data_IF_569414763515
#
_entry.id   IF_569414763515
#
_cell.length_a   1.000
_cell.length_b   1.000
_cell.length_c   1.000
_cell.angle_alpha   90.00
_cell.angle_beta   90.00
_cell.angle_gamma   90.00
#
_symmetry.space_group_name_H-M   'P 1'
#
loop_
_entity.id
_entity.type
_entity.pdbx_description
1 polymer ?
#
# COMPACT_ATOMS: atom_id res chain seq x y z
N UNK A 1 13.57 12.15 35.76
CA UNK A 1 13.08 10.47 35.60
C UNK A 1 13.88 10.16 34.22
N UNK A 2 14.11 8.82 34.73
CA UNK A 2 14.67 8.29 33.96
C UNK A 2 14.00 7.49 32.82
N UNK A 3 14.24 7.97 31.14
CA UNK A 3 13.97 7.25 30.21
C UNK A 3 14.59 5.63 30.19
N UNK A 4 13.73 4.97 31.03
CA UNK A 4 14.18 3.53 30.77
C UNK A 4 13.82 3.35 29.24
N UNK A 5 14.56 3.25 28.18
CA UNK A 5 14.78 2.97 26.80
C UNK A 5 14.80 0.62 27.37
N UNK A 6 13.64 0.53 27.14
CA UNK A 6 13.60 -1.23 27.06
C UNK A 6 14.10 -1.41 25.32
N UNK A 7 15.70 -1.95 25.68
CA UNK A 7 16.30 -1.77 24.51
C UNK A 7 15.20 -3.43 23.98
N UNK A 8 14.36 -3.37 23.05
CA UNK A 8 13.85 -4.63 22.42
C UNK A 8 15.09 -5.25 21.73
N UNK A 9 16.05 -6.04 22.70
CA UNK A 9 17.09 -7.07 22.30
C UNK A 9 16.58 -8.32 21.93
N UNK A 10 15.53 -8.45 21.30
CA UNK A 10 15.18 -10.35 20.83
C UNK A 10 14.28 -9.88 19.44
N UNK A 11 13.90 -9.02 19.10
CA UNK A 11 14.01 -9.05 17.22
C UNK A 11 14.72 -9.53 16.57
N UNK A 12 15.22 -10.66 16.18
CA UNK A 12 15.59 -10.64 15.05
C UNK A 12 15.82 -9.97 14.18
N UNK A 13 16.56 -9.35 13.42
CA UNK A 13 16.77 -7.91 12.36
C UNK A 13 16.36 -8.86 11.30
N UNK A 14 14.77 -9.08 11.18
CA UNK A 14 13.89 -9.50 9.65
C UNK A 14 13.78 -8.94 8.87
N UNK A 15 13.95 -7.72 9.01
CA UNK A 15 14.22 -6.38 7.77
C UNK A 15 15.13 -6.70 6.35
N UNK A 16 16.47 -7.48 6.62
CA UNK A 16 17.34 -7.35 5.91
C UNK A 16 16.78 -8.74 5.30
N UNK A 17 16.33 -9.86 5.78
CA UNK A 17 15.83 -10.90 5.35
C UNK A 17 15.29 -10.67 4.29
N UNK A 18 13.80 -9.98 4.63
CA UNK A 18 12.65 -9.81 3.91
C UNK A 18 13.25 -8.61 2.37
N UNK A 19 14.18 -7.63 2.94
CA UNK A 19 14.26 -6.87 1.75
C UNK A 19 15.56 -7.60 0.40
N UNK A 20 15.59 -8.75 0.96
CA UNK A 20 16.64 -9.44 0.34
C UNK A 20 15.40 -10.40 -0.79
N UNK A 21 14.66 -10.65 -0.18
CA UNK A 21 13.48 -11.76 -0.73
C UNK A 21 12.85 -10.87 -1.58
N UNK A 22 12.60 -10.15 -1.21
CA UNK A 22 12.05 -8.72 -2.65
C UNK A 22 12.64 -8.44 -3.72
N UNK A 23 14.18 -8.26 -3.33
CA UNK A 23 15.23 -7.99 -4.09
C UNK A 23 15.39 -9.17 -4.83
N UNK A 24 15.53 -10.24 -4.85
CA UNK A 24 15.62 -11.18 -5.20
C UNK A 24 14.60 -11.58 -5.99
N UNK A 25 13.21 -11.67 -5.52
CA UNK A 25 11.96 -11.41 -6.72
C UNK A 25 11.94 -10.75 -7.74
N UNK A 26 12.50 -9.37 -7.04
CA UNK A 26 12.21 -7.91 -8.68
C UNK A 26 13.05 -8.78 -9.82
N UNK A 27 14.47 -9.27 -9.02
CA UNK A 27 15.53 -9.68 -10.09
C UNK A 27 15.17 -11.05 -11.03
N UNK A 28 14.18 -12.00 -10.50
CA UNK A 28 13.58 -13.14 -10.73
C UNK A 28 12.56 -12.34 -11.78
N UNK A 29 11.78 -11.79 -11.21
CA UNK A 29 10.61 -11.04 -12.38
C UNK A 29 11.50 -10.55 -13.73
N UNK A 30 12.54 -9.81 -13.05
CA UNK A 30 13.08 -9.00 -14.34
C UNK A 30 13.37 -9.70 -15.60
N UNK A 31 14.64 -10.14 -15.21
CA UNK A 31 15.11 -11.48 -16.08
C UNK A 31 14.69 -12.91 -16.31
N UNK A 32 13.82 -13.25 -15.08
CA UNK A 32 13.28 -14.56 -15.82
C UNK A 32 11.68 -14.68 -16.65
N UNK A 33 10.99 -13.81 -15.21
CA UNK A 33 9.37 -13.75 -15.26
C UNK A 33 8.99 -13.30 -16.36
N UNK A 34 9.78 -11.67 -16.80
CA UNK A 34 9.58 -11.17 -17.72
C UNK A 34 10.49 -10.96 -18.54
N UNK A 35 11.42 -11.81 -19.11
CA UNK A 35 12.83 -11.91 -20.31
C UNK A 35 12.06 -11.60 -21.41
N UNK A 36 10.89 -12.22 -21.56
CA UNK A 36 10.40 -11.54 -23.17
C UNK A 36 9.54 -10.77 -23.10
N UNK A 37 9.40 -10.07 -22.51
CA UNK A 37 8.67 -8.64 -22.50
C UNK A 37 9.75 -6.94 -22.99
N UNK A 38 9.67 -6.21 -23.31
CA UNK A 38 10.14 -5.35 -23.52
C UNK A 38 10.79 -4.45 -22.91
N UNK A 39 12.16 -4.66 -22.90
CA UNK A 39 13.17 -3.46 -22.14
C UNK A 39 12.86 -2.64 -20.83
N UNK A 40 11.55 -1.74 -21.87
CA UNK A 40 10.40 -0.40 -20.99
C UNK A 40 9.53 -0.84 -20.09
N UNK A 41 9.36 -1.98 -20.35
CA UNK A 41 7.78 -2.49 -19.68
C UNK A 41 8.62 -3.43 -18.69
N UNK A 42 9.15 -4.34 -18.78
CA UNK A 42 10.12 -5.38 -17.76
C UNK A 42 10.58 -4.99 -16.60
N UNK A 43 10.98 -3.15 -15.88
CA UNK A 43 10.86 -3.06 -14.62
C UNK A 43 9.38 -2.64 -13.86
N UNK A 44 8.50 -2.18 -15.02
CA UNK A 44 7.04 -1.76 -14.47
C UNK A 44 6.31 -3.25 -13.83
N UNK A 45 6.45 -4.00 -14.76
CA UNK A 45 6.22 -5.14 -14.76
C UNK A 45 6.67 -6.23 -13.40
N UNK A 46 7.84 -5.66 -13.38
CA UNK A 46 8.83 -6.48 -11.89
C UNK A 46 8.09 -5.56 -10.78
N UNK A 47 7.97 -4.65 -10.47
CA UNK A 47 7.57 -4.07 -9.51
C UNK A 47 6.44 -4.64 -9.47
N UNK A 48 5.22 -4.30 -10.12
CA UNK A 48 3.82 -4.98 -9.68
C UNK A 48 3.87 -6.64 -9.48
N UNK A 49 5.12 -7.40 -10.04
CA UNK A 49 5.48 -8.55 -9.16
C UNK A 49 5.64 -8.44 -7.70
N UNK A 50 6.38 -7.70 -7.66
CA UNK A 50 7.15 -7.71 -6.30
C UNK A 50 5.65 -6.83 -4.98
N UNK A 51 5.03 -6.36 -5.53
CA UNK A 51 3.88 -5.56 -5.44
C UNK A 51 2.80 -6.92 -5.17
N UNK A 52 2.57 -7.66 -6.05
CA UNK A 52 1.13 -8.85 -5.56
C UNK A 52 2.71 -9.93 -4.55
N UNK A 53 3.39 -9.74 -4.12
CA UNK A 53 4.16 -10.37 -3.44
C UNK A 53 4.39 -10.19 -1.91
N UNK A 54 3.48 -8.65 -1.74
CA UNK A 54 3.28 -8.03 -0.83
C UNK A 54 2.15 -8.20 -0.75
N UNK A 55 1.43 -6.90 -1.41
CA UNK A 55 0.36 -6.88 -1.15
C UNK A 55 -1.20 -8.28 -0.61
N UNK A 56 -1.25 -9.21 -0.92
CA UNK A 56 -1.47 -10.31 -0.60
C UNK A 56 -1.47 -10.40 0.45
N UNK A 57 -0.42 -11.08 0.92
CA UNK A 57 0.47 -11.82 2.28
C UNK A 57 0.59 -10.40 3.09
N UNK A 58 0.48 -9.52 3.16
CA UNK A 58 0.53 -8.26 3.67
C UNK A 58 -0.99 -7.73 4.25
N UNK A 59 -2.55 -8.01 3.55
CA UNK A 59 -3.64 -8.15 4.50
C UNK A 59 -3.81 -9.07 4.87
N UNK A 60 -3.17 -10.78 4.84
CA UNK A 60 -3.87 -12.04 6.00
C UNK A 60 -2.68 -11.47 7.11
N UNK A 61 -1.71 -10.97 6.91
CA UNK A 61 -1.03 -11.47 7.72
C UNK A 61 -1.51 -9.91 8.87
N UNK A 62 -1.60 -9.04 8.68
CA UNK A 62 -2.42 -7.56 9.09
C UNK A 62 -3.68 -8.26 10.05
N UNK A 63 -4.26 -8.27 8.92
CA UNK A 63 -5.74 -9.53 9.77
C UNK A 63 -5.37 -10.47 10.77
N UNK A 64 -4.77 -11.04 10.43
CA UNK A 64 -4.30 -12.21 11.65
C UNK A 64 -2.96 -11.46 12.85
N UNK A 65 -2.57 -10.63 12.65
CA UNK A 65 -1.93 -9.65 13.94
C UNK A 65 -3.00 -9.07 14.53
N UNK A 66 -4.00 -8.41 13.99
CA UNK A 66 -4.93 -7.33 14.19
C UNK A 66 -5.65 -8.72 15.46
N UNK A 67 -6.44 -10.10 14.64
CA UNK A 67 -7.55 -10.71 15.35
C UNK A 67 -6.66 -11.32 16.55
N UNK A 68 -5.66 -11.98 16.64
CA UNK A 68 -4.77 -12.62 17.53
C UNK A 68 -4.27 -11.44 18.79
N UNK A 69 -4.34 -9.99 18.70
CA UNK A 69 -4.18 -9.34 19.63
C UNK A 69 -5.14 -9.02 20.70
N UNK A 70 -5.38 -9.07 21.77
CA UNK A 70 -6.33 -8.90 22.61
C UNK A 70 -6.53 -7.21 22.87
N UNK A 71 -5.74 -6.45 23.01
CA UNK A 71 -5.80 -4.82 22.80
C UNK A 71 -6.16 -4.75 21.59
N UNK A 72 -6.98 -4.14 20.92
CA UNK A 72 -6.84 -2.88 19.60
C UNK A 72 -6.93 -1.82 19.91
N UNK A 73 -6.58 -1.65 20.22
CA UNK A 73 -6.44 0.07 21.04
C UNK A 73 -5.77 0.45 19.86
N UNK A 74 -6.22 1.89 19.51
CA UNK A 74 -5.37 2.91 18.52
C UNK A 74 -3.83 3.02 19.26
N UNK A 75 -3.75 2.76 20.83
CA UNK A 75 -2.11 3.51 21.39
C UNK A 75 -1.46 2.16 21.72
N UNK A 76 -1.92 1.04 21.64
CA UNK A 76 -1.95 -0.21 22.01
C UNK A 76 0.05 -1.02 21.68
N UNK A 77 0.15 -1.42 22.72
CA UNK A 77 1.96 -1.94 22.69
C UNK A 77 1.97 -2.70 21.33
N UNK A 78 2.90 -2.07 20.32
CA UNK A 78 3.44 -2.88 19.44
C UNK A 78 3.36 -4.29 19.40
N UNK A 79 2.57 -5.23 19.36
CA UNK A 79 3.42 -6.92 19.35
C UNK A 79 4.68 -7.47 18.91
N UNK A 80 5.03 -8.16 18.99
CA UNK A 80 6.51 -8.92 18.02
C UNK A 80 5.87 -9.17 17.10
N UNK A 81 4.66 -10.06 16.60
CA UNK A 81 4.08 -10.42 15.31
C UNK A 81 3.75 -9.10 14.41
N UNK A 82 3.03 -8.51 15.00
CA UNK A 82 2.79 -6.58 14.39
C UNK A 82 3.84 -6.17 13.92
N UNK A 83 5.44 -5.79 14.73
CA UNK A 83 6.04 -5.28 14.44
C UNK A 83 6.85 -6.30 13.06
N UNK A 84 7.19 -7.71 12.99
CA UNK A 84 7.22 -8.22 11.87
C UNK A 84 6.49 -8.13 10.65
N UNK A 85 5.01 -7.42 10.30
CA UNK A 85 4.44 -7.55 9.30
C UNK A 85 4.64 -6.04 9.55
N UNK A 86 5.39 -4.74 10.21
CA UNK A 86 5.23 -3.76 9.98
C UNK A 86 6.88 -3.92 8.99
N UNK A 87 7.89 -4.23 9.67
CA UNK A 87 9.15 -4.89 8.80
C UNK A 87 9.22 -5.31 7.94
N UNK A 88 8.40 -7.03 7.41
CA UNK A 88 7.95 -6.95 6.26
C UNK A 88 7.22 -5.81 5.02
N UNK A 89 6.66 -5.40 5.22
CA UNK A 89 5.87 -3.93 4.53
C UNK A 89 7.29 -2.73 4.52
N UNK A 90 7.80 -2.40 5.01
CA UNK A 90 9.06 -1.46 5.47
C UNK A 90 9.89 -2.32 4.06
N UNK A 91 10.11 -3.26 4.31
CA UNK A 91 11.11 -4.10 3.44
C UNK A 91 10.66 -3.74 1.37
N UNK A 92 9.63 -4.08 1.44
CA UNK A 92 9.07 -4.27 0.33
C UNK A 92 8.79 -2.39 -0.32
N UNK A 93 8.61 -1.31 0.48
CA UNK A 93 8.11 -0.41 -0.07
C UNK A 93 9.96 0.02 -0.49
N UNK A 94 10.54 -0.09 0.57
CA UNK A 94 12.10 0.19 0.65
C UNK A 94 12.63 -0.24 -0.87
N UNK A 95 12.25 -1.43 -1.32
CA UNK A 95 12.65 -2.01 -2.28
C UNK A 95 11.78 -1.48 -3.90
N UNK A 96 10.44 -1.18 -3.95
CA UNK A 96 9.70 -0.90 -4.45
C UNK A 96 10.34 0.66 -4.91
N UNK A 97 10.49 1.62 -3.80
CA UNK A 97 10.94 2.88 -3.75
C UNK A 97 12.22 2.79 -5.20
N UNK A 98 13.26 2.08 -4.74
CA UNK A 98 14.37 1.74 -5.27
C UNK A 98 14.03 1.46 -6.97
N UNK A 99 12.82 0.98 -7.21
CA UNK A 99 12.30 0.74 -8.18
C UNK A 99 12.06 2.16 -9.05
N UNK A 100 11.62 2.55 -8.63
CA UNK A 100 10.86 4.26 -9.02
C UNK A 100 12.16 5.33 -8.95
N UNK A 101 12.74 4.98 -7.91
CA UNK A 101 14.08 6.48 -7.77
C UNK A 101 14.89 5.91 -9.46
N UNK A 102 14.92 4.49 -9.78
CA UNK A 102 16.34 4.17 -10.89
C UNK A 102 15.67 4.06 -12.19
N UNK A 103 14.35 3.76 -12.11
CA UNK A 103 13.38 3.61 -13.37
C UNK A 103 12.70 4.33 -13.84
N UNK A 104 11.64 4.43 -12.97
CA UNK A 104 10.41 6.13 -13.20
C UNK A 104 11.04 6.91 -12.44
N UNK A 105 11.91 7.58 -12.32
CA UNK A 105 11.94 9.07 -11.39
C UNK A 105 11.03 10.17 -11.59
N UNK A 106 10.39 10.09 -12.77
CA UNK A 106 9.50 10.78 -13.41
C UNK A 106 7.98 10.70 -12.79
N UNK A 107 8.07 9.71 -12.42
CA UNK A 107 6.44 9.36 -11.31
C UNK A 107 7.04 9.75 -9.75
N UNK A 108 6.52 11.17 -9.62
CA UNK A 108 6.98 12.24 -8.36
C UNK A 108 5.76 11.33 -7.42
N UNK A 109 4.53 10.86 -7.79
CA UNK A 109 3.29 10.59 -6.86
C UNK A 109 3.45 9.75 -6.33
N UNK A 110 4.13 8.45 -7.28
CA UNK A 110 4.06 7.13 -6.49
C UNK A 110 5.34 6.74 -5.73
N UNK A 111 6.41 7.84 -5.88
CA UNK A 111 8.00 8.19 -5.24
C UNK A 111 6.89 8.65 -3.85
N UNK A 112 6.84 10.04 -3.55
CA UNK A 112 6.01 10.59 -2.60
C UNK A 112 4.94 9.59 -1.64
N UNK A 113 4.43 9.03 -2.24
CA UNK A 113 3.60 7.98 -1.75
C UNK A 113 3.84 6.79 -1.00
N UNK A 114 5.37 6.38 -1.53
CA UNK A 114 6.34 5.10 -1.03
C UNK A 114 7.16 5.87 -0.04
N UNK A 115 7.79 7.02 0.05
CA UNK A 115 8.22 7.74 0.86
C UNK A 115 7.12 8.23 2.18
N UNK A 116 6.17 8.65 1.89
CA UNK A 116 5.26 8.98 3.03
C UNK A 116 4.62 8.06 3.93
N UNK A 117 4.64 6.37 3.04
CA UNK A 117 4.27 5.63 3.86
C UNK A 117 5.24 4.55 4.61
N UNK A 118 6.88 4.45 3.97
CA UNK A 118 7.52 4.27 4.83
C UNK A 118 7.62 5.44 6.21
N UNK A 119 7.72 6.77 6.15
CA UNK A 119 7.54 7.59 6.94
C UNK A 119 6.83 6.54 8.39
N UNK A 120 5.17 6.74 7.90
CA UNK A 120 4.31 6.51 8.82
C UNK A 120 4.60 5.03 9.24
N UNK A 121 5.01 3.95 8.37
CA UNK A 121 5.25 2.18 8.93
C UNK A 121 6.73 2.64 9.70
N UNK A 122 7.64 3.31 9.71
CA UNK A 122 8.92 3.48 10.10
C UNK A 122 8.83 3.71 11.52
N UNK A 123 8.03 5.21 11.49
CA UNK A 123 7.87 5.67 12.74
C UNK A 123 7.18 5.31 13.47
N UNK A 124 6.08 4.53 13.54
CA UNK A 124 5.46 3.28 14.40
C UNK A 124 6.30 1.92 14.44
N UNK A 125 7.23 2.08 13.75
CA UNK A 125 7.68 0.58 14.51
C UNK A 125 9.31 0.57 14.99
N UNK A 126 9.52 1.84 14.99
CA UNK A 126 10.84 2.04 15.60
C UNK A 126 11.39 3.47 15.87
N UNK A 127 10.19 4.42 16.13
CA UNK A 127 10.17 5.62 16.88
C UNK A 127 9.54 5.18 18.29
N UNK A 128 7.90 4.84 18.09
CA UNK A 128 6.54 4.84 18.78
C UNK A 128 7.02 3.75 19.60
N UNK A 129 7.00 2.59 18.36
CA UNK A 129 6.62 1.10 19.13
C UNK A 129 5.15 0.56 19.38
N UNK A 130 4.18 1.80 19.25
CA UNK A 130 2.94 2.21 19.51
C UNK A 130 2.05 2.16 18.42
N UNK A 131 0.79 1.85 18.75
CA UNK A 131 -0.14 1.96 17.57
C UNK A 131 -0.63 1.21 16.10
N UNK A 132 0.45 0.30 16.24
CA UNK A 132 0.28 -0.96 14.73
C UNK A 132 -1.19 -1.61 14.55
N UNK A 133 -2.20 -1.22 15.59
CA UNK A 133 -3.39 -1.92 15.04
C UNK A 133 -4.00 -0.60 14.02
N UNK A 134 -3.93 0.56 14.19
CA UNK A 134 -4.02 1.76 13.14
C UNK A 134 -3.76 1.35 11.91
N UNK A 135 -2.26 1.43 12.01
CA UNK A 135 -1.58 1.34 10.77
C UNK A 135 -1.60 -0.03 9.54
N UNK A 136 -1.56 -0.86 10.47
CA UNK A 136 -1.80 -2.31 9.95
C UNK A 136 -3.20 -2.55 9.26
N UNK A 137 -4.29 -1.87 10.14
CA UNK A 137 -5.94 -1.77 9.35
C UNK A 137 -5.46 -0.50 8.11
N UNK A 138 -4.91 0.70 8.33
CA UNK A 138 -4.79 0.93 7.06
C UNK A 138 -4.19 0.55 5.56
N UNK A 139 -3.34 -0.43 6.15
CA UNK A 139 -2.04 -1.41 5.55
C UNK A 139 -3.28 -2.14 4.42
N UNK A 140 -4.14 -3.15 5.33
CA UNK A 140 -5.25 -3.76 5.38
C UNK A 140 -6.07 -2.70 3.43
N UNK A 141 -6.48 -2.21 4.23
CA UNK A 141 -7.52 -1.05 3.77
C UNK A 141 -6.92 -0.73 1.81
N UNK A 142 -4.80 -0.40 2.71
CA UNK A 142 -4.32 -0.12 1.12
C UNK A 142 -4.18 -1.58 0.34
N UNK A 143 -3.86 -2.38 0.55
CA UNK A 143 -3.40 -3.51 0.34
C UNK A 143 -5.14 -4.21 -1.07
N UNK A 144 -6.02 -4.64 0.24
CA UNK A 144 -7.00 -4.63 -0.19
C UNK A 144 -7.41 -5.55 -1.59
N UNK A 145 -6.80 -4.07 -2.28
CA UNK A 145 -7.07 -3.54 -3.79
C UNK A 145 -6.12 -4.13 -4.80
N UNK A 146 -4.82 -4.60 -3.98
CA UNK A 146 -3.58 -4.75 -4.65
C UNK A 146 -3.65 -5.63 -5.24
N UNK A 147 -4.26 -6.50 -5.47
CA UNK A 147 -4.34 -8.03 -6.49
C UNK A 147 -4.91 -7.43 -7.09
N UNK A 148 -6.29 -6.76 -7.23
CA UNK A 148 -7.06 -6.45 -9.01
C UNK A 148 -6.06 -5.47 -9.52
N UNK A 149 -5.66 -4.39 -8.61
CA UNK A 149 -4.69 -3.33 -8.81
C UNK A 149 -3.71 -3.46 -9.80
N UNK A 150 -2.96 -4.47 -9.52
CA UNK A 150 -1.82 -4.84 -9.63
C UNK A 150 -1.75 -5.39 -11.68
N UNK A 151 -2.78 -6.52 -10.96
CA UNK A 151 -3.39 -7.42 -12.54
C UNK A 151 -3.93 -6.19 -13.32
N UNK A 152 -4.70 -5.28 -13.08
CA UNK A 152 -5.34 -4.40 -14.35
C UNK A 152 -3.48 -3.69 -14.68
N UNK A 153 -2.57 -3.37 -13.91
CA UNK A 153 -1.96 -2.58 -14.48
C UNK A 153 -1.09 -3.57 -15.68
N UNK A 154 -0.46 -4.95 -14.89
CA UNK A 154 -0.08 -5.67 -15.77
C UNK A 154 -0.87 -6.00 -17.20
N UNK A 155 -2.53 -5.76 -17.10
CA UNK A 155 -3.12 -6.00 -18.28
C UNK A 155 -2.89 -4.70 -19.39
N UNK A 156 -3.11 -3.90 -18.53
CA UNK A 156 -2.68 -2.40 -19.12
C UNK A 156 -1.57 -2.12 -20.22
N UNK A 157 -0.70 -2.27 -19.56
CA UNK A 157 0.44 -2.25 -20.06
C UNK A 157 0.62 -3.08 -21.34
N UNK A 158 -0.16 -4.52 -21.50
CA UNK A 158 -0.13 -5.01 -22.72
C UNK A 158 -1.46 -5.40 -23.48
N UNK A 159 -2.43 -3.97 -23.02
CA UNK A 159 -3.36 -4.35 -23.56
C UNK A 159 -3.53 -3.94 -25.26
N UNK A 160 -2.64 -3.68 -26.08
CA UNK A 160 -2.55 -3.00 -26.85
C UNK A 160 -1.74 -4.21 -28.16
N UNK A 161 -0.80 -4.92 -27.12
CA UNK A 161 -0.24 -6.43 -28.11
C UNK A 161 -0.61 -7.18 -27.69
N UNK A 162 -1.83 -7.37 -26.79
CA UNK A 162 -2.34 -9.04 -26.35
C UNK A 162 -3.64 -8.81 -26.31
N UNK A 163 -4.40 -9.05 -27.10
CA UNK A 163 -6.28 -9.36 -27.16
C UNK A 163 -6.58 -10.15 -25.70
N UNK A 164 -5.95 -11.15 -25.20
CA UNK A 164 -6.13 -11.25 -23.76
C UNK A 164 -6.25 -10.52 -22.82
N UNK A 165 -4.71 -9.82 -22.69
CA UNK A 165 -4.45 -8.93 -22.04
C UNK A 165 -5.34 -7.39 -21.87
N UNK A 166 -6.51 -6.69 -23.31
CA UNK A 166 -7.16 -6.08 -23.28
C UNK A 166 -8.62 -6.96 -22.69
N UNK A 167 -8.49 -7.99 -22.81
CA UNK A 167 -10.10 -8.26 -22.39
C UNK A 167 -10.42 -8.43 -20.56
N UNK A 168 -8.98 -8.87 -19.86
CA UNK A 168 -8.79 -8.61 -18.77
C UNK A 168 -8.30 -7.61 -18.01
N UNK A 169 -7.97 -6.69 -18.59
CA UNK A 169 -7.99 -5.23 -18.11
C UNK A 169 -9.67 -4.65 -18.96
N UNK A 170 -10.06 -4.70 -19.36
CA UNK A 170 -11.58 -4.43 -19.57
C UNK A 170 -12.52 -5.21 -18.52
N UNK A 171 -12.52 -6.49 -18.26
CA UNK A 171 -12.96 -6.94 -17.52
C UNK A 171 -13.04 -6.83 -15.96
N UNK A 172 -11.65 -6.00 -15.60
CA UNK A 172 -11.58 -6.05 -13.77
C UNK A 172 -11.92 -4.37 -13.95
N UNK A 173 -11.18 -3.53 -15.21
CA UNK A 173 -11.39 -2.35 -14.67
C UNK A 173 -13.07 -2.00 -13.93
N UNK A 174 -14.15 -1.97 -14.22
CA UNK A 174 -15.16 -1.89 -13.45
C UNK A 174 -15.43 -2.33 -11.89
N UNK A 175 -15.20 -3.49 -12.03
CA UNK A 175 -14.82 -3.86 -10.22
C UNK A 175 -13.95 -3.43 -9.84
N UNK A 176 -12.14 -3.49 -9.93
CA UNK A 176 -11.37 -2.74 -9.81
C UNK A 176 -11.79 -1.43 -9.16
N UNK A 177 -13.03 -0.18 -10.26
CA UNK A 177 -12.77 0.75 -9.55
C UNK A 177 -13.94 0.99 -8.74
N UNK A 178 -14.88 0.16 -8.34
CA UNK A 178 -15.43 -0.26 -7.39
C UNK A 178 -15.31 -0.39 -5.99
N UNK A 179 -14.31 -1.59 -6.41
CA UNK A 179 -13.91 -1.70 -4.85
C UNK A 179 -12.75 -1.00 -4.23
N UNK A 180 -11.92 0.03 -5.35
CA UNK A 180 -11.53 0.78 -4.80
C UNK A 180 -12.15 2.08 -4.14
N UNK A 181 -13.28 2.84 -4.77
CA UNK A 181 -14.08 3.43 -4.57
C UNK A 181 -14.16 3.51 -3.08
N UNK A 182 -14.79 1.97 -2.77
CA UNK A 182 -15.28 1.90 -1.61
C UNK A 182 -14.80 1.67 -0.69
N UNK A 183 -13.39 1.48 -0.43
CA UNK A 183 -12.03 0.80 0.15
C UNK A 183 -11.72 2.53 0.89
N UNK A 184 -11.16 3.39 -0.48
CA UNK A 184 -10.58 4.66 -0.06
C UNK A 184 -11.42 5.51 -0.12
N UNK A 185 -12.76 5.54 -0.55
CA UNK A 185 -13.37 6.85 -0.54
C UNK A 185 -14.58 7.12 0.55
N UNK A 186 -14.89 5.46 1.33
CA UNK A 186 -15.46 5.13 2.20
C UNK A 186 -14.54 4.74 3.45
N UNK A 187 -14.31 3.33 3.49
CA UNK A 187 -13.27 2.90 4.47
C UNK A 187 -12.31 3.41 5.18
N UNK A 188 -11.84 3.82 4.20
CA UNK A 188 -10.68 4.89 4.67
C UNK A 188 -11.02 6.41 5.45
N UNK A 189 -12.17 7.32 5.08
CA UNK A 189 -12.53 8.30 5.79
C UNK A 189 -13.23 8.12 6.82
N UNK A 190 -13.74 6.70 7.00
CA UNK A 190 -14.62 6.37 8.12
C UNK A 190 -13.41 5.77 9.14
N UNK A 191 -12.71 5.16 8.53
CA UNK A 191 -11.40 4.76 9.60
C UNK A 191 -10.39 5.72 10.33
N UNK A 192 -10.18 6.58 9.25
CA UNK A 192 -9.45 8.46 10.09
C UNK A 192 -10.42 8.79 10.68
N UNK A 193 -11.50 8.94 10.57
CA UNK A 193 -12.46 9.55 11.35
C UNK A 193 -12.67 8.87 12.88
N UNK A 194 -12.55 7.67 13.14
CA UNK A 194 -12.12 7.03 14.61
C UNK A 194 -10.81 7.20 14.72
N UNK A 195 -9.51 7.05 14.43
CA UNK A 195 -8.51 7.53 14.84
C UNK A 195 -8.35 8.61 15.39
N UNK A 196 -9.15 9.83 14.82
CA UNK A 196 -8.88 11.50 15.33
C UNK A 196 -9.52 11.47 16.60
N UNK A 197 -10.83 10.81 16.20
CA UNK A 197 -12.10 10.76 16.87
C UNK A 197 -11.14 10.31 18.43
N UNK A 198 -10.63 8.98 18.41
CA UNK A 198 -9.57 8.54 19.59
C UNK A 198 -8.30 9.22 20.21
N UNK A 199 -7.55 9.69 19.14
CA UNK A 199 -5.94 10.67 19.38
C UNK A 199 -7.07 12.07 20.00
N UNK A 200 -7.80 12.49 19.75
CA UNK A 200 -8.17 13.89 19.99
C UNK A 200 -9.14 13.43 21.79
N UNK A 201 -9.47 12.70 21.96
CA UNK A 201 -10.13 12.05 23.47
C UNK A 201 -9.91 12.56 24.74
N UNK A 202 -8.27 12.70 24.70
CA UNK A 202 -6.98 12.66 25.55
C UNK A 202 -7.26 11.08 26.31
N UNK A 203 -7.18 10.41 25.35
CA UNK A 203 -6.98 9.21 26.03
C UNK A 203 -5.90 8.41 25.75
N UNK A 204 -4.83 9.08 24.97
CA UNK A 204 -3.91 8.86 24.61
C UNK A 204 -3.24 9.69 25.31
N UNK A 205 -2.33 8.29 26.62
CA UNK A 205 -1.80 8.73 28.18
C UNK A 205 -0.38 9.32 27.52
N UNK A 206 0.18 10.12 26.69
CA UNK A 206 1.12 9.98 25.97
C UNK A 206 2.01 9.18 25.13
N UNK A 207 1.63 8.11 25.24
CA UNK A 207 1.84 7.21 24.82
C UNK A 207 2.43 7.08 23.47
N UNK A 208 1.99 7.79 22.47
CA UNK A 208 1.74 8.06 21.06
C UNK A 208 1.87 9.99 21.27
N UNK A 209 3.35 10.64 20.87
CA UNK A 209 3.76 11.87 21.29
C UNK A 209 3.07 12.70 19.47
N UNK A 210 1.95 13.78 19.97
CA UNK A 210 1.48 14.33 19.62
C UNK A 210 1.90 14.85 17.99
N UNK A 211 3.23 15.04 17.74
CA UNK A 211 3.54 15.22 16.74
C UNK A 211 3.31 13.93 15.80
N UNK A 212 3.76 12.81 15.87
CA UNK A 212 3.13 12.07 15.24
C UNK A 212 2.34 11.00 15.06
N UNK A 213 1.01 11.41 15.93
CA UNK A 213 -0.27 10.74 15.25
C UNK A 213 -0.86 12.07 14.56
N UNK A 214 -0.34 12.92 14.53
CA UNK A 214 -0.78 14.27 13.78
C UNK A 214 0.04 14.30 12.70
N UNK A 215 0.96 13.69 12.27
CA UNK A 215 1.66 13.72 10.89
C UNK A 215 1.29 12.48 10.57
N UNK A 216 0.87 11.43 10.85
CA UNK A 216 0.28 9.77 10.61
C UNK A 216 -1.00 10.38 9.88
N UNK A 217 -2.11 11.30 10.29
CA UNK A 217 -3.30 12.18 10.23
C UNK A 217 -3.60 12.56 9.20
N UNK A 218 -2.10 13.93 8.82
CA UNK A 218 -1.83 14.54 7.42
C UNK A 218 -1.90 13.83 6.24
N UNK A 219 -0.46 12.42 6.73
CA UNK A 219 -0.21 12.02 5.25
C UNK A 219 -1.00 11.12 5.16
N UNK A 220 -2.14 10.69 5.81
CA UNK A 220 -3.31 9.60 5.29
C UNK A 220 -4.61 10.22 4.77
N UNK A 221 -5.01 11.61 5.16
CA UNK A 221 -5.92 12.27 4.71
C UNK A 221 -5.42 12.46 3.17
N UNK A 222 -4.05 13.17 3.32
CA UNK A 222 -3.66 13.28 1.82
C UNK A 222 -3.25 12.52 0.54
N UNK A 223 -3.14 11.37 1.12
CA UNK A 223 -3.33 9.87 0.61
C UNK A 223 -4.57 9.59 0.28
N UNK A 224 -5.29 9.82 1.10
CA UNK A 224 -6.71 9.02 0.72
C UNK A 224 -7.57 10.53 -0.36
N UNK A 225 -7.04 11.59 -0.07
CA UNK A 225 -7.52 12.96 -1.20
C UNK A 225 -6.94 12.54 -2.39
N UNK A 226 -6.27 12.69 -3.03
CA UNK A 226 -5.07 12.16 -3.65
C UNK A 226 -5.63 10.88 -4.90
N UNK A 227 -5.88 9.77 -3.62
CA UNK A 227 -6.30 8.56 -4.19
C UNK A 227 -7.82 8.66 -4.90
N UNK A 228 -9.06 9.18 -4.15
CA UNK A 228 -10.30 10.10 -4.66
C UNK A 228 -9.89 10.55 -6.30
N UNK A 229 -8.96 11.63 -6.48
CA UNK A 229 -8.68 12.04 -7.60
C UNK A 229 -8.39 11.27 -8.45
N UNK A 230 -7.64 10.25 -8.23
CA UNK A 230 -6.94 9.53 -9.21
C UNK A 230 -7.97 8.18 -9.69
N UNK A 231 -9.04 7.47 -8.75
CA UNK A 231 -9.80 6.97 -9.42
C UNK A 231 -11.36 8.02 -9.96
N UNK A 232 -11.63 8.98 -9.45
CA UNK A 232 -12.23 9.85 -10.18
C UNK A 232 -11.53 9.69 -11.65
N UNK A 233 -10.41 10.03 -11.97
CA UNK A 233 -10.01 10.77 -13.20
C UNK A 233 -10.17 8.76 -14.51
N UNK A 234 -10.24 7.91 -13.28
CA UNK A 234 -10.56 6.74 -14.19
C UNK A 234 -11.89 6.02 -14.71
N UNK A 235 -12.25 6.37 -13.67
CA UNK A 235 -13.98 6.54 -14.12
C UNK A 235 -14.32 7.41 -15.05
N UNK A 236 -13.81 8.73 -15.27
CA UNK A 236 -14.10 9.69 -16.21
C UNK A 236 -13.72 8.95 -17.64
N UNK A 237 -12.11 8.36 -17.48
CA UNK A 237 -12.03 7.83 -18.84
C UNK A 237 -12.74 6.76 -19.40
N UNK A 238 -12.77 5.98 -18.61
CA UNK A 238 -14.30 4.58 -18.70
C UNK A 238 -15.26 5.05 -19.46
N UNK A 239 -16.01 6.11 -18.45
CA UNK A 239 -17.16 6.84 -19.00
C UNK A 239 -16.87 7.35 -20.69
N UNK A 240 -15.83 8.01 -20.63
CA UNK A 240 -15.83 8.69 -21.87
C UNK A 240 -15.43 7.61 -23.36
N UNK A 241 -15.05 6.79 -22.99
CA UNK A 241 -14.52 5.83 -24.08
C UNK A 241 -15.77 4.93 -24.01
N UNK A 242 -16.60 4.85 -23.01
CA UNK A 242 -18.41 4.07 -23.63
C UNK A 242 -18.87 4.83 -23.91
N UNK A 243 -18.98 6.01 -23.52
CA UNK A 243 -20.02 6.76 -24.79
C UNK A 243 -19.71 7.10 -25.99
N UNK A 244 -17.69 7.28 -26.22
CA UNK A 244 -18.06 6.87 -27.66
C UNK A 244 -18.17 5.95 -28.49
N UNK A 245 -17.94 4.59 -27.65
CA UNK A 245 -18.51 3.62 -28.62
C UNK A 245 -19.75 2.86 -28.85
N UNK A 246 -20.62 3.65 -27.61
CA UNK A 246 -21.99 3.86 -28.18
C UNK A 246 -22.57 4.84 -28.94
N UNK A 247 -21.61 6.35 -29.29
CA UNK A 247 -22.35 6.98 -30.64
C UNK A 247 -21.34 6.64 -31.49
N UNK A 248 -20.27 5.98 -31.34
CA UNK A 248 -20.04 4.90 -32.92
C UNK A 248 -20.86 3.91 -33.57
N UNK A 249 -21.83 3.26 -32.57
CA UNK A 249 -22.76 2.36 -32.91
C UNK A 249 -23.89 2.66 -32.99
N UNK A 250 -24.41 4.22 -33.13
CA UNK A 250 -25.67 4.65 -33.39
C UNK A 250 -25.68 5.32 -34.73
N UNK A 251 -24.52 5.37 -34.69
CA UNK A 251 -24.29 6.08 -36.36
C UNK A 251 -23.93 4.88 -37.56
#
# INVERSE_FOLDING_TARGET
>A
METSAVSDSSSVPVLLPFFSVFLLSYLIAYFIVFRNWSPKIRPEASSCFISLLHGTPAVFLASFAILKDSNRGFDGLNTTFQKMVLDYSIAYFLMDLLHYIVFVPSDVLFIAHHLATLFVICTCRYVVSHGAFAILFLLILAEVTSLCQNVWTLAGTRKNDAQIAAKVYAFLSPPFYTLYSLVRGFGGPYFIYRMVAFYTSGLVDGRIPKWVWISWVVVVLTAIGVSIMWISNLWMELYRERTRKLEEKIR
#
